data_IF_786184944923
#
_entry.id   IF_786184944923
#
_cell.length_a   1.000
_cell.length_b   1.000
_cell.length_c   1.000
_cell.angle_alpha   90.00
_cell.angle_beta   90.00
_cell.angle_gamma   90.00
#
_symmetry.space_group_name_H-M   'P 1'
#
loop_
_entity.id
_entity.type
_entity.pdbx_description
1 polymer ?
#
# COMPACT_ATOMS: atom_id res chain seq x y z
N UNK A 1 -32.52 -75.34 -25.82
CA UNK A 1 -32.47 -74.17 -26.28
C UNK A 1 -31.92 -73.23 -25.72
N UNK A 2 -31.09 -72.37 -25.69
CA UNK A 2 -30.20 -72.07 -26.19
C UNK A 2 -29.23 -70.89 -25.50
N UNK A 3 -27.85 -70.67 -25.07
CA UNK A 3 -27.21 -69.49 -25.59
C UNK A 3 -27.16 -68.43 -24.40
N UNK A 4 -25.68 -68.54 -23.53
CA UNK A 4 -24.86 -67.35 -23.12
C UNK A 4 -24.31 -66.71 -24.76
N UNK A 5 -23.57 -65.45 -24.61
CA UNK A 5 -22.63 -64.64 -23.34
C UNK A 5 -23.14 -62.97 -23.47
N UNK A 6 -22.16 -62.50 -22.41
CA UNK A 6 -21.08 -61.62 -22.16
C UNK A 6 -21.35 -60.24 -23.03
N UNK A 7 -21.52 -59.04 -21.75
CA UNK A 7 -20.47 -58.34 -21.62
C UNK A 7 -20.34 -57.16 -20.52
N UNK A 8 -19.31 -56.97 -19.93
CA UNK A 8 -18.05 -55.70 -19.93
C UNK A 8 -19.18 -54.27 -19.22
N UNK A 9 -18.49 -53.48 -18.40
CA UNK A 9 -17.36 -53.73 -17.70
C UNK A 9 -17.53 -52.04 -16.95
N UNK A 10 -17.06 -52.01 -15.88
CA UNK A 10 -16.35 -50.81 -15.29
C UNK A 10 -17.60 -49.48 -15.19
N UNK A 11 -17.61 -49.00 -13.79
CA UNK A 11 -16.95 -47.63 -13.39
C UNK A 11 -17.38 -47.30 -11.91
N UNK A 12 -15.90 -47.08 -11.02
CA UNK A 12 -15.92 -47.11 -9.72
C UNK A 12 -16.77 -45.63 -9.93
N UNK A 13 -17.28 -45.32 -8.99
CA UNK A 13 -17.26 -43.65 -8.33
C UNK A 13 -16.24 -42.99 -7.97
N UNK A 14 -15.51 -41.96 -8.58
CA UNK A 14 -14.66 -41.30 -8.36
C UNK A 14 -14.93 -40.36 -6.90
N UNK A 15 -14.37 -40.26 -5.52
CA UNK A 15 -14.23 -39.92 -4.63
C UNK A 15 -13.56 -38.22 -5.12
N UNK A 16 -14.10 -37.52 -5.69
CA UNK A 16 -13.89 -36.03 -4.96
C UNK A 16 -13.77 -35.83 -4.34
N UNK A 17 -12.92 -34.78 -3.60
CA UNK A 17 -12.17 -34.41 -2.36
C UNK A 17 -12.63 -33.06 -2.14
N UNK A 18 -13.38 -32.67 -0.75
CA UNK A 18 -14.07 -30.99 -1.04
C UNK A 18 -13.16 -29.83 -0.89
N UNK A 19 -12.95 -29.11 -1.92
CA UNK A 19 -12.44 -28.28 -1.86
C UNK A 19 -13.05 -27.20 -1.19
N UNK A 20 -12.17 -26.47 0.04
CA UNK A 20 -12.64 -25.84 0.99
C UNK A 20 -12.32 -24.13 0.27
N UNK A 21 -13.48 -23.47 -0.44
CA UNK A 21 -13.03 -22.23 -0.80
C UNK A 21 -13.33 -21.13 0.30
N UNK A 22 -11.93 -20.71 0.31
CA UNK A 22 -11.47 -19.67 1.38
C UNK A 22 -12.57 -18.79 0.75
N UNK A 23 -12.89 -17.79 1.51
CA UNK A 23 -13.58 -16.44 1.13
C UNK A 23 -12.35 -15.68 0.42
N UNK A 24 -12.57 -15.14 -0.78
CA UNK A 24 -11.50 -13.78 -1.43
C UNK A 24 -11.94 -13.02 -0.46
N UNK A 25 -10.78 -11.97 0.35
CA UNK A 25 -10.96 -10.45 0.71
C UNK A 25 -10.56 -9.78 -0.19
N UNK A 26 -11.28 -9.54 -1.64
CA UNK A 26 -11.02 -8.28 -2.43
C UNK A 26 -11.31 -7.21 -1.20
N UNK A 27 -9.70 -6.78 -1.11
CA UNK A 27 -9.15 -5.61 -1.03
C UNK A 27 -9.60 -4.74 -2.27
N UNK A 28 -10.40 -3.31 -2.02
CA UNK A 28 -10.64 -2.61 -3.61
C UNK A 28 -9.38 -2.12 -4.18
N UNK A 29 -9.24 -2.73 -5.60
CA UNK A 29 -7.55 -2.29 -6.22
C UNK A 29 -8.63 -0.55 -6.59
N UNK A 30 -7.80 0.45 -5.67
CA UNK A 30 -7.30 1.75 -5.92
C UNK A 30 -6.84 2.10 -7.44
N UNK A 31 -7.60 2.21 -8.67
CA UNK A 31 -6.96 2.56 -9.40
C UNK A 31 -5.51 3.52 -9.31
N UNK A 32 -4.36 3.59 -9.22
CA UNK A 32 -3.75 4.31 -9.10
C UNK A 32 -3.30 5.18 -10.58
N UNK A 33 -3.16 6.51 -10.84
CA UNK A 33 -2.81 6.84 -11.82
C UNK A 33 -0.96 6.29 -12.37
N UNK A 34 -0.97 6.13 -13.59
CA UNK A 34 0.59 6.10 -13.77
C UNK A 34 1.30 6.75 -13.59
N UNK A 35 1.74 7.85 -12.23
CA UNK A 35 2.36 8.54 -11.88
C UNK A 35 3.95 8.43 -12.75
N UNK A 36 4.62 9.36 -13.19
CA UNK A 36 5.86 8.74 -13.84
C UNK A 36 6.92 8.09 -13.36
N UNK A 37 7.56 7.30 -13.39
CA UNK A 37 8.83 6.29 -12.86
C UNK A 37 10.26 6.91 -12.34
N UNK A 38 10.36 8.62 -12.85
CA UNK A 38 11.39 9.09 -13.05
C UNK A 38 11.34 10.04 -11.45
N UNK A 39 10.57 10.73 -11.32
CA UNK A 39 10.20 11.52 -10.30
C UNK A 39 9.99 11.22 -8.66
N UNK A 40 9.04 10.28 -8.43
CA UNK A 40 8.79 9.46 -7.42
C UNK A 40 9.42 9.34 -6.20
N UNK A 41 10.93 9.09 -6.73
CA UNK A 41 12.19 8.58 -5.61
C UNK A 41 13.10 9.67 -5.70
N UNK A 42 12.85 10.84 -5.97
CA UNK A 42 13.93 11.58 -5.71
C UNK A 42 14.33 11.46 -3.84
N UNK A 43 14.08 11.54 -2.81
CA UNK A 43 13.78 11.17 -1.71
C UNK A 43 14.58 9.68 -1.65
N UNK A 44 14.19 8.73 -2.50
CA UNK A 44 15.85 7.91 -2.70
C UNK A 44 17.27 7.86 -3.11
N UNK A 45 17.59 9.06 -3.42
CA UNK A 45 18.95 9.30 -3.82
C UNK A 45 19.42 9.81 -2.59
N UNK A 46 21.11 9.82 -3.09
CA UNK A 46 21.94 9.48 -1.92
C UNK A 46 22.26 11.17 -1.87
N UNK A 47 21.58 11.98 -2.60
CA UNK A 47 21.57 13.38 -2.63
C UNK A 47 20.59 14.35 -3.57
N UNK A 48 19.57 15.46 -2.94
CA UNK A 48 18.39 15.73 -3.24
C UNK A 48 18.47 16.88 -4.16
N UNK A 49 18.27 17.21 -5.13
CA UNK A 49 18.54 18.57 -6.26
C UNK A 49 17.56 19.50 -5.70
N UNK A 50 18.68 21.23 -5.74
CA UNK A 50 18.07 22.45 -5.36
C UNK A 50 16.46 22.76 -5.21
N UNK A 51 15.93 21.75 -6.38
CA UNK A 51 14.67 22.63 -7.16
C UNK A 51 13.51 21.13 -6.48
N UNK A 52 14.20 20.38 -5.92
CA UNK A 52 13.00 19.58 -5.29
C UNK A 52 11.97 19.63 -4.62
N UNK A 53 11.05 18.93 -5.15
CA UNK A 53 9.59 19.34 -4.24
C UNK A 53 9.81 19.42 -2.81
N UNK A 54 8.94 19.79 -2.04
CA UNK A 54 8.82 20.08 -0.36
C UNK A 54 8.95 18.38 -0.16
N UNK A 55 7.88 18.16 -0.86
CA UNK A 55 7.40 16.77 -0.43
C UNK A 55 8.99 15.61 -0.21
N UNK A 56 9.51 15.62 -1.86
CA UNK A 56 10.57 14.96 -1.39
C UNK A 56 11.86 15.35 -0.59
N UNK A 57 11.81 16.63 -0.04
CA UNK A 57 12.79 17.20 0.79
C UNK A 57 12.29 16.07 2.42
N UNK A 58 11.31 16.59 2.79
CA UNK A 58 10.83 15.99 3.91
C UNK A 58 10.82 14.67 4.05
N UNK A 59 10.57 14.30 2.77
CA UNK A 59 10.60 12.63 2.63
C UNK A 59 12.23 12.20 3.04
N UNK A 60 13.28 12.77 2.89
CA UNK A 60 14.66 12.48 2.34
C UNK A 60 15.09 12.53 3.94
N UNK A 61 14.68 13.87 4.66
CA UNK A 61 15.45 13.96 6.04
C UNK A 61 14.67 12.80 6.56
N UNK A 62 13.20 12.61 6.83
CA UNK A 62 12.97 11.83 7.50
C UNK A 62 13.67 10.13 7.37
N UNK A 63 14.01 9.47 6.01
CA UNK A 63 14.52 8.37 5.45
C UNK A 63 16.03 8.49 5.64
N UNK A 64 16.51 9.92 6.00
CA UNK A 64 18.24 9.84 6.26
C UNK A 64 17.93 9.79 7.80
N UNK A 65 17.00 10.27 8.66
CA UNK A 65 16.84 9.95 10.20
C UNK A 65 16.83 8.10 10.66
N UNK A 66 15.71 8.16 9.94
CA UNK A 66 14.85 6.67 9.51
C UNK A 66 15.05 6.03 8.78
N UNK A 67 16.01 5.45 7.66
CA UNK A 67 15.60 4.66 6.73
C UNK A 67 14.55 3.00 7.08
N UNK A 68 14.19 2.95 8.26
CA UNK A 68 13.22 1.88 8.38
C UNK A 68 11.46 2.38 7.92
N UNK A 69 11.49 3.70 8.09
CA UNK A 69 10.13 4.43 7.98
C UNK A 69 10.14 4.25 5.98
N UNK A 70 10.74 3.64 5.43
CA UNK A 70 10.51 4.06 3.94
C UNK A 70 9.22 3.94 3.87
N UNK A 71 8.51 2.25 3.98
CA UNK A 71 6.80 1.59 3.73
C UNK A 71 5.89 2.60 3.95
N UNK A 72 6.12 3.65 5.38
CA UNK A 72 5.74 4.71 5.66
C UNK A 72 5.28 5.72 5.15
N UNK A 73 6.84 6.45 4.83
CA UNK A 73 6.90 7.58 3.86
C UNK A 73 6.10 7.29 2.69
N UNK A 74 6.60 5.75 1.54
CA UNK A 74 6.24 5.68 0.33
C UNK A 74 4.36 5.85 0.50
N UNK A 75 3.76 5.29 1.52
CA UNK A 75 2.61 5.05 2.23
C UNK A 75 1.96 6.69 2.22
N UNK A 76 2.55 7.46 2.69
CA UNK A 76 2.20 8.99 2.63
C UNK A 76 2.09 9.55 1.22
N UNK A 77 3.24 9.44 0.76
CA UNK A 77 3.28 10.12 -0.91
C UNK A 77 2.59 9.64 -1.65
N UNK A 78 2.01 8.24 -1.83
CA UNK A 78 0.86 7.73 -2.76
C UNK A 78 -0.25 7.36 -2.34
N UNK A 79 -0.47 8.01 -0.88
CA UNK A 79 -1.63 7.47 0.05
C UNK A 79 -2.41 9.07 -0.08
N UNK A 80 -1.61 10.34 -0.08
CA UNK A 80 -2.04 11.44 -0.39
C UNK A 80 -2.57 11.93 -2.00
N UNK A 81 -3.67 12.42 -1.85
CA UNK A 81 -4.92 12.96 -3.67
C UNK A 81 -3.84 13.80 -4.31
N UNK A 82 -3.43 14.85 -3.41
CA UNK A 82 -2.89 16.05 -3.87
C UNK A 82 -1.07 16.37 -3.09
N UNK A 83 -0.35 17.36 -3.46
CA UNK A 83 1.13 17.69 -2.90
C UNK A 83 1.01 18.19 -1.54
N UNK A 84 -0.19 19.35 -1.55
CA UNK A 84 -0.28 19.82 0.07
C UNK A 84 -0.37 18.88 0.96
N UNK A 85 -1.93 18.14 0.68
CA UNK A 85 -1.80 17.02 1.60
C UNK A 85 -0.66 16.03 1.91
N UNK A 86 0.15 15.72 1.19
CA UNK A 86 1.52 14.54 0.98
C UNK A 86 2.28 15.70 2.54
N UNK A 87 2.75 16.94 1.91
CA UNK A 87 3.52 17.85 2.62
C UNK A 87 2.87 17.67 4.27
N UNK A 88 1.81 18.30 4.59
CA UNK A 88 1.52 18.18 5.88
C UNK A 88 1.44 16.93 6.28
N UNK A 89 0.51 15.62 5.81
CA UNK A 89 0.90 14.41 6.25
C UNK A 89 2.07 13.86 6.33
N UNK A 90 3.35 14.45 6.04
CA UNK A 90 4.74 14.33 5.98
C UNK A 90 5.60 14.49 7.41
N UNK A 91 4.71 16.56 7.38
CA UNK A 91 5.39 17.28 8.40
C UNK A 91 4.53 16.85 10.10
N UNK A 92 3.53 16.19 10.06
CA UNK A 92 2.48 15.83 11.05
C UNK A 92 3.40 14.28 11.71
N UNK A 93 3.71 13.49 10.74
CA UNK A 93 4.69 12.22 10.76
C UNK A 93 5.85 12.59 11.28
N UNK A 94 6.52 13.72 10.73
CA UNK A 94 8.02 13.48 11.04
C UNK A 94 7.95 13.97 12.97
N UNK A 95 7.12 14.95 13.27
CA UNK A 95 6.71 15.74 14.38
C UNK A 95 6.62 14.33 15.14
N UNK A 96 5.65 13.57 14.89
CA UNK A 96 5.48 12.42 15.48
C UNK A 96 6.19 11.00 16.14
N UNK A 97 7.59 11.41 15.58
CA UNK A 97 8.24 10.60 15.46
C UNK A 97 9.46 10.88 16.89
N UNK A 98 9.19 12.09 17.36
CA UNK A 98 9.97 12.97 18.49
C UNK A 98 9.15 12.56 19.84
N UNK A 99 7.82 12.46 19.52
CA UNK A 99 7.06 12.14 20.38
C UNK A 99 6.52 11.23 20.68
N UNK A 100 6.91 10.01 22.27
CA UNK A 100 6.15 8.99 22.29
C UNK A 100 4.72 9.02 22.38
N UNK A 101 4.19 8.30 21.52
CA UNK A 101 2.39 7.72 21.50
C UNK A 101 1.98 8.65 20.60
N UNK A 102 2.43 9.21 19.89
CA UNK A 102 1.55 10.52 19.22
C UNK A 102 0.71 9.51 18.06
N UNK A 103 -0.30 9.63 17.59
CA UNK A 103 -1.04 8.41 16.63
C UNK A 103 -0.51 9.19 15.20
N UNK A 104 -0.33 10.22 14.95
CA UNK A 104 0.40 10.66 13.59
C UNK A 104 1.25 9.93 13.08
N UNK A 105 2.26 9.12 13.92
CA UNK A 105 3.37 8.04 14.09
C UNK A 105 2.92 6.90 13.29
N UNK A 106 1.48 6.64 12.80
CA UNK A 106 0.71 5.82 11.61
C UNK A 106 0.37 6.69 10.96
N UNK A 107 1.19 6.14 9.28
CA UNK A 107 0.81 6.91 8.10
C UNK A 107 -0.68 7.43 7.92
N UNK A 108 -1.42 6.78 8.06
CA UNK A 108 -2.88 6.47 7.64
C UNK A 108 -3.50 7.40 8.63
N UNK A 109 -2.89 8.20 9.65
CA UNK A 109 -3.45 8.73 10.77
C UNK A 109 -3.01 10.12 10.03
N UNK A 110 -1.85 10.64 9.98
CA UNK A 110 -1.19 11.45 9.82
C UNK A 110 -1.83 11.97 8.24
N UNK A 111 -2.07 11.00 7.25
CA UNK A 111 -2.43 11.30 5.91
C UNK A 111 -4.47 11.77 6.16
N UNK A 112 -5.11 11.06 7.43
CA UNK A 112 -6.44 11.41 7.46
C UNK A 112 -6.29 12.83 8.70
N UNK A 113 -5.45 13.42 8.74
CA UNK A 113 -5.12 14.73 9.80
C UNK A 113 -4.92 15.52 8.90
N UNK A 114 -4.18 15.26 8.28
CA UNK A 114 -3.61 16.57 7.07
C UNK A 114 -4.54 16.91 6.39
N UNK A 115 -5.76 15.90 5.59
CA UNK A 115 -6.89 15.87 4.82
C UNK A 115 -7.54 17.00 5.86
N UNK A 116 -8.38 16.26 6.83
CA UNK A 116 -8.96 17.34 7.94
C UNK A 116 -8.48 18.97 7.93
N UNK A 117 -7.38 19.34 7.91
CA UNK A 117 -6.62 20.37 7.85
C UNK A 117 -6.82 20.85 7.06
N UNK A 118 -7.00 20.64 5.75
CA UNK A 118 -7.52 21.28 4.62
C UNK A 118 -8.52 21.76 4.02
N UNK A 119 -9.66 21.14 4.90
CA UNK A 119 -10.73 21.42 4.64
C UNK A 119 -11.56 22.23 5.59
N UNK A 120 -10.50 22.90 6.64
CA UNK A 120 -10.88 23.97 7.18
C UNK A 120 -10.55 25.73 6.97
N UNK A 121 -9.77 25.58 5.68
CA UNK A 121 -9.72 26.58 5.47
C UNK A 121 -10.28 27.53 4.09
#
# INVERSE_FOLDING_TARGET
MDESPVARTTKKPAITKPVTKKPAITKPAIKRPPVAKGEQRAYLQTSLADDARIVDRIAFEVLAERSDLLPSVERIIHGCPDEPTAERALLLFQAALTGGGDPNRNPMTAIAAATQAGDAG
#
